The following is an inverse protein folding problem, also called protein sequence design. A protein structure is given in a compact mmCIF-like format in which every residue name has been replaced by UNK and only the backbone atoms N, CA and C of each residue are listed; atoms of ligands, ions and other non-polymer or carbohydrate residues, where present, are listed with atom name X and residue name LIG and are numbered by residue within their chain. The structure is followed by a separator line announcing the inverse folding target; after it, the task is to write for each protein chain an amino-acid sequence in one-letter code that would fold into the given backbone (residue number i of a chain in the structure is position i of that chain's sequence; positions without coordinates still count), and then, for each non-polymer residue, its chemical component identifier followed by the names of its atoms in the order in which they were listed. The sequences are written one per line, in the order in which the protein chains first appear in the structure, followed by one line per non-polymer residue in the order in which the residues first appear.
data_IF_194217325060
#
_entry.id   IF_194217325060
#
_cell.length_a   1.000
_cell.length_b   1.000
_cell.length_c   1.000
_cell.angle_alpha   90.00
_cell.angle_beta   90.00
_cell.angle_gamma   90.00
#
_symmetry.space_group_name_H-M   'P 1'
#
loop_
_entity.id
_entity.type
_entity.pdbx_description
1 polymer ?
#
# COMPACT_ATOMS: atom_id res chain seq x y z
N UNK A 1 19.13 -15.87 35.02
CA UNK A 1 17.85 -16.23 35.57
C UNK A 1 17.27 -15.79 34.59
N UNK A 2 15.52 -16.26 33.91
CA UNK A 2 15.51 -15.72 33.28
C UNK A 2 14.14 -14.92 33.45
N UNK A 3 14.02 -14.16 31.98
CA UNK A 3 12.67 -13.35 32.10
C UNK A 3 11.88 -14.28 30.91
N UNK A 4 11.65 -15.34 30.29
CA UNK A 4 10.71 -16.04 29.73
C UNK A 4 9.04 -15.37 30.46
N UNK A 5 8.49 -14.18 30.20
CA UNK A 5 7.61 -13.70 30.65
C UNK A 5 6.78 -13.16 29.86
N UNK A 6 6.74 -12.37 28.57
CA UNK A 6 6.05 -11.30 28.28
C UNK A 6 5.22 -11.64 26.98
N UNK A 7 5.75 -12.72 26.46
CA UNK A 7 5.18 -13.13 24.99
C UNK A 7 3.74 -14.02 25.07
N UNK A 8 3.69 -14.45 26.74
CA UNK A 8 2.44 -15.43 27.12
C UNK A 8 1.59 -14.00 27.50
N UNK A 9 1.37 -12.99 27.81
CA UNK A 9 0.52 -12.13 28.46
C UNK A 9 -0.37 -11.65 26.97
N UNK A 10 0.53 -11.68 25.94
CA UNK A 10 -0.13 -10.77 24.65
C UNK A 10 -1.38 -12.10 24.18
N UNK A 11 -0.74 -13.15 23.94
CA UNK A 11 -1.55 -14.36 23.23
C UNK A 11 -2.83 -14.73 24.68
N UNK A 12 -2.46 -14.72 26.29
CA UNK A 12 -3.84 -14.67 26.94
C UNK A 12 -4.68 -13.24 27.29
N UNK A 13 -3.83 -12.16 26.59
CA UNK A 13 -5.19 -10.87 26.06
C UNK A 13 -5.88 -10.89 25.38
N UNK A 14 -5.36 -11.68 24.22
CA UNK A 14 -6.56 -12.48 22.96
C UNK A 14 -7.42 -13.25 23.26
N UNK A 15 -7.43 -13.82 24.45
CA UNK A 15 -8.27 -15.19 24.49
C UNK A 15 -9.34 -14.51 25.50
N UNK A 16 -8.82 -13.15 25.80
CA UNK A 16 -10.34 -12.46 27.00
C UNK A 16 -10.57 -11.50 26.59
N UNK A 17 -10.83 -10.94 25.17
CA UNK A 17 -12.19 -10.49 25.13
C UNK A 17 -13.48 -10.73 24.84
N UNK A 18 -14.14 -9.84 26.14
CA UNK A 18 -15.66 -10.38 25.80
C UNK A 18 -16.63 -10.87 24.58
N UNK A 19 -17.01 -12.38 24.50
CA UNK A 19 -17.37 -12.89 23.61
C UNK A 19 -18.84 -11.90 23.53
N UNK A 20 -18.85 -10.53 23.65
CA UNK A 20 -20.92 -9.89 23.49
C UNK A 20 -20.71 -8.77 22.93
N UNK A 21 -20.08 -8.41 21.88
CA UNK A 21 -21.22 -7.30 20.89
C UNK A 21 -20.58 -8.32 19.55
N UNK A 22 -21.55 -8.83 19.16
CA UNK A 22 -21.71 -9.63 17.87
C UNK A 22 -21.81 -8.77 16.51
N UNK A 23 -20.75 -8.14 16.43
CA UNK A 23 -20.83 -7.73 14.40
C UNK A 23 -19.73 -8.63 13.66
N UNK A 24 -19.66 -8.36 12.78
CA UNK A 24 -19.28 -10.12 11.67
C UNK A 24 -17.98 -10.19 12.04
N UNK A 25 -17.72 -11.37 12.03
CA UNK A 25 -16.72 -12.31 12.33
C UNK A 25 -15.57 -11.77 11.73
N UNK A 26 -14.61 -11.20 12.57
CA UNK A 26 -13.35 -11.05 12.58
C UNK A 26 -12.53 -12.08 11.53
N UNK A 27 -12.39 -12.21 10.28
CA UNK A 27 -11.96 -13.42 9.13
C UNK A 27 -11.27 -14.24 9.37
N UNK A 28 -11.15 -15.37 10.01
CA UNK A 28 -10.55 -16.48 10.42
C UNK A 28 -9.09 -16.81 9.42
N UNK A 29 -9.39 -15.97 8.75
CA UNK A 29 -8.31 -16.52 7.24
C UNK A 29 -7.10 -15.61 7.41
N UNK A 30 -7.74 -13.94 7.55
CA UNK A 30 -6.39 -13.35 7.85
C UNK A 30 -5.63 -13.69 9.16
N UNK A 31 -6.28 -13.66 9.88
CA UNK A 31 -5.68 -14.62 10.96
C UNK A 31 -4.26 -15.57 10.63
N UNK A 32 -4.80 -16.73 9.89
CA UNK A 32 -3.39 -17.54 9.70
C UNK A 32 -2.78 -16.54 9.22
N UNK A 33 -2.64 -16.17 7.88
CA UNK A 33 -1.88 -15.26 7.08
C UNK A 33 -1.00 -14.87 7.72
N UNK A 34 -1.82 -13.53 8.80
CA UNK A 34 -0.84 -12.63 9.85
C UNK A 34 0.27 -13.39 10.79
N UNK A 35 -0.48 -14.46 11.40
CA UNK A 35 0.38 -15.36 11.65
C UNK A 35 1.70 -16.14 11.04
N UNK A 36 1.65 -15.93 9.86
CA UNK A 36 2.66 -16.79 8.55
C UNK A 36 3.61 -15.45 8.44
N UNK A 37 3.35 -14.19 8.26
CA UNK A 37 4.17 -13.47 8.17
C UNK A 37 4.63 -12.70 9.53
N UNK A 38 3.87 -12.44 10.56
CA UNK A 38 4.12 -12.07 11.90
C UNK A 38 5.48 -13.08 12.77
N UNK A 39 5.06 -14.26 12.23
CA UNK A 39 6.22 -15.35 13.07
C UNK A 39 7.62 -15.05 12.32
N UNK A 40 7.58 -14.62 10.49
CA UNK A 40 9.05 -14.77 10.22
C UNK A 40 9.74 -12.74 10.52
N UNK A 41 8.63 -11.83 10.92
CA UNK A 41 9.00 -10.48 11.72
C UNK A 41 9.99 -10.22 13.04
N UNK A 42 8.84 -11.38 13.61
CA UNK A 42 9.56 -11.83 15.42
C UNK A 42 11.08 -12.36 15.52
N UNK A 43 11.33 -12.40 14.38
CA UNK A 43 13.13 -12.77 14.29
C UNK A 43 13.87 -11.61 14.41
N UNK A 44 13.14 -10.37 14.08
CA UNK A 44 13.81 -8.76 13.60
C UNK A 44 13.77 -8.30 14.90
N UNK A 45 12.90 -8.25 15.58
CA UNK A 45 12.46 -6.96 16.92
C UNK A 45 12.97 -7.10 17.92
N UNK A 46 14.11 -6.70 18.19
CA UNK A 46 14.62 -6.54 19.35
C UNK A 46 15.43 -4.77 18.90
N UNK A 47 14.72 -4.32 18.65
CA UNK A 47 15.05 -2.56 18.43
C UNK A 47 15.20 -1.32 18.66
N UNK A 48 15.89 -0.79 19.19
CA UNK A 48 16.30 0.39 20.45
C UNK A 48 15.63 1.45 19.96
N UNK A 49 15.28 2.68 20.61
CA UNK A 49 14.79 3.68 19.84
C UNK A 49 15.99 4.46 19.26
N UNK A 50 17.08 4.36 19.58
CA UNK A 50 18.21 5.12 18.64
C UNK A 50 18.72 4.81 17.54
N UNK A 51 18.46 3.35 17.25
CA UNK A 51 18.52 2.84 15.75
C UNK A 51 17.77 3.65 15.02
N UNK A 52 16.39 4.25 15.51
CA UNK A 52 15.34 4.69 14.67
C UNK A 52 15.95 6.08 13.68
N UNK A 53 16.67 6.90 14.05
CA UNK A 53 17.00 8.26 13.94
C UNK A 53 18.24 7.64 12.86
N UNK A 54 19.25 7.10 13.22
CA UNK A 54 20.32 6.65 11.79
C UNK A 54 19.50 6.16 10.61
N UNK A 55 18.44 5.11 10.94
CA UNK A 55 17.89 4.41 9.82
C UNK A 55 17.32 5.29 8.76
N UNK A 56 16.81 6.28 9.57
CA UNK A 56 16.24 7.51 8.19
C UNK A 56 16.91 8.39 7.64
N UNK A 57 18.06 8.64 8.10
CA UNK A 57 18.95 9.10 7.47
C UNK A 57 19.54 8.26 6.48
N UNK A 58 19.87 7.04 6.66
CA UNK A 58 20.40 5.99 5.30
C UNK A 58 18.87 5.66 4.73
N UNK A 59 17.59 5.44 4.58
CA UNK A 59 16.66 5.77 4.05
C UNK A 59 16.58 6.43 2.82
N UNK A 60 16.84 8.04 3.05
CA UNK A 60 16.78 9.35 2.06
C UNK A 60 17.51 8.96 1.05
N UNK A 61 19.29 8.62 1.49
CA UNK A 61 20.23 8.57 0.78
C UNK A 61 19.72 7.39 -0.35
N UNK A 62 18.84 6.39 0.31
CA UNK A 62 18.36 5.02 -0.87
C UNK A 62 17.31 5.43 -1.84
N UNK A 63 16.34 6.71 -1.38
CA UNK A 63 15.43 7.04 -2.37
C UNK A 63 15.27 7.70 -3.38
N UNK A 64 16.53 8.65 -3.32
CA UNK A 64 16.96 9.48 -4.33
C UNK A 64 17.91 10.13 -4.40
N UNK A 65 18.89 10.40 -5.40
CA UNK A 65 19.83 11.14 -5.54
C UNK A 65 20.18 12.69 -5.75
N UNK A 66 20.92 13.06 -5.74
CA UNK A 66 21.48 14.34 -6.37
C UNK A 66 22.25 14.48 -7.38
N UNK A 67 21.84 14.98 -8.40
CA UNK A 67 22.13 15.64 -9.70
C UNK A 67 23.00 17.06 -9.91
N UNK A 68 23.81 17.03 -10.79
CA UNK A 68 24.50 18.37 -11.04
C UNK A 68 23.42 18.55 -12.41
N UNK A 69 22.44 20.06 -12.44
CA UNK A 69 21.50 20.68 -13.25
C UNK A 69 22.02 22.43 -13.81
N UNK A 70 21.51 22.44 -14.95
CA UNK A 70 21.42 23.54 -15.51
C UNK A 70 19.90 24.17 -15.81
N UNK A 71 19.28 24.71 -14.96
CA UNK A 71 18.08 25.43 -15.06
C UNK A 71 17.91 26.59 -15.66
N UNK A 72 17.01 26.57 -17.11
CA UNK A 72 17.17 27.47 -18.09
C UNK A 72 15.61 28.17 -17.76
N UNK A 73 15.49 29.61 -17.46
CA UNK A 73 14.38 30.46 -17.45
C UNK A 73 14.22 31.63 -18.01
N UNK A 74 13.20 32.58 -18.08
CA UNK A 74 13.72 33.48 -18.49
C UNK A 74 14.55 34.97 -17.78
N UNK A 75 15.17 34.51 -16.98
CA UNK A 75 15.96 35.53 -16.01
C UNK A 75 17.26 34.87 -17.08
N UNK A 76 17.66 33.94 -17.08
CA UNK A 76 18.94 33.25 -17.77
C UNK A 76 18.90 31.86 -17.63
N UNK A 77 20.04 30.92 -17.65
CA UNK A 77 20.57 30.02 -17.17
C UNK A 77 21.93 29.87 -15.82
N UNK A 78 21.02 29.13 -15.09
CA UNK A 78 21.79 28.70 -13.96
C UNK A 78 22.13 27.38 -13.09
N UNK A 79 23.66 27.25 -12.97
CA UNK A 79 23.58 26.10 -12.34
C UNK A 79 23.14 25.65 -11.00
N UNK A 80 22.70 24.37 -10.67
CA UNK A 80 21.80 24.28 -9.77
C UNK A 80 21.88 22.77 -9.05
N UNK A 81 22.25 21.93 -8.19
CA UNK A 81 21.86 20.88 -7.62
C UNK A 81 20.58 20.08 -7.39
N UNK A 82 20.01 19.66 -8.20
CA UNK A 82 18.40 18.62 -7.94
C UNK A 82 18.86 17.42 -7.19
N UNK A 83 16.69 17.08 -6.95
CA UNK A 83 17.12 15.51 -5.96
C UNK A 83 16.22 14.89 -6.75
N UNK A 84 17.04 13.66 -7.67
CA UNK A 84 15.60 12.61 -8.40
C UNK A 84 15.48 11.65 -7.73
N UNK A 85 14.24 11.32 -7.79
CA UNK A 85 14.28 9.26 -7.69
C UNK A 85 15.05 8.82 -7.88
N UNK A 86 14.80 8.06 -7.39
CA UNK A 86 15.83 6.31 -7.15
C UNK A 86 14.68 5.42 -8.44
N UNK A 87 14.93 4.55 -9.31
CA UNK A 87 13.95 3.79 -10.29
C UNK A 87 15.13 2.44 -10.06
N UNK A 88 14.44 1.27 -9.72
CA UNK A 88 15.05 0.05 -9.70
C UNK A 88 14.27 -1.37 -10.57
N UNK A 89 14.69 -2.01 -11.08
CA UNK A 89 14.20 -2.82 -12.09
C UNK A 89 13.34 -4.34 -11.00
N UNK A 90 12.79 -4.23 -10.87
CA UNK A 90 11.89 -5.62 -10.17
C UNK A 90 11.30 -7.01 -10.84
N UNK A 91 12.16 -8.18 -11.03
CA UNK A 91 11.90 -9.00 -11.97
C UNK A 91 10.86 -9.98 -10.63
N UNK A 92 9.96 -10.05 -11.01
CA UNK A 92 9.11 -11.20 -10.21
C UNK A 92 8.95 -12.67 -10.79
N UNK A 93 9.25 -13.68 -9.93
CA UNK A 93 9.31 -15.00 -10.80
C UNK A 93 8.69 -15.58 -9.54
N UNK A 94 7.68 -16.78 -10.22
CA UNK A 94 6.59 -17.19 -9.20
C UNK A 94 6.42 -18.84 -9.38
N UNK A 95 7.08 -19.32 -8.17
CA UNK A 95 7.24 -21.26 -8.71
C UNK A 95 8.44 -21.63 -9.55
N UNK A 96 9.58 -19.99 -9.39
CA UNK A 96 10.64 -20.16 -10.71
C UNK A 96 10.41 -19.84 -11.84
N UNK A 97 9.09 -19.33 -11.93
CA UNK A 97 8.68 -19.20 -13.86
C UNK A 97 9.04 -17.37 -13.61
N UNK A 98 9.27 -16.80 -14.89
CA UNK A 98 9.74 -15.28 -15.22
C UNK A 98 7.98 -14.98 -14.82
N UNK A 99 7.02 -14.07 -13.96
CA UNK A 99 5.90 -13.34 -14.04
C UNK A 99 5.45 -12.23 -15.03
N UNK A 100 6.55 -11.10 -14.02
CA UNK A 100 6.59 -10.09 -14.76
C UNK A 100 7.74 -9.15 -14.65
N UNK A 101 8.13 -7.80 -14.90
CA UNK A 101 9.03 -7.25 -14.55
C UNK A 101 8.38 -5.83 -14.68
N UNK A 102 8.91 -4.87 -13.04
CA UNK A 102 8.29 -3.74 -12.71
C UNK A 102 9.74 -2.92 -12.59
N UNK A 103 9.06 -1.59 -12.73
CA UNK A 103 9.84 -0.29 -12.48
C UNK A 103 9.14 0.46 -10.90
N UNK A 104 10.45 0.46 -10.20
CA UNK A 104 9.64 1.25 -8.53
C UNK A 104 10.85 1.64 -7.68
N UNK A 105 10.29 1.74 -6.82
CA UNK A 105 11.45 2.67 -5.60
C UNK A 105 11.77 1.23 -5.03
N UNK A 106 13.36 1.44 -4.36
CA UNK A 106 14.25 -0.04 -4.28
C UNK A 106 13.81 0.16 -2.78
N UNK A 107 12.35 -0.05 -2.37
CA UNK A 107 11.81 -0.81 -0.94
C UNK A 107 10.79 -1.22 -1.25
N UNK A 108 10.12 -2.35 0.06
CA UNK A 108 9.07 -2.77 -0.06
C UNK A 108 8.67 -3.81 -0.77
N UNK A 109 9.76 -4.99 -1.11
CA UNK A 109 9.54 -5.78 -2.21
C UNK A 109 8.62 -7.16 -2.09
N UNK A 110 8.61 -7.54 -0.61
CA UNK A 110 7.85 -8.40 -0.38
C UNK A 110 6.55 -7.84 -0.36
N UNK A 111 6.25 -7.00 -0.23
CA UNK A 111 4.74 -5.71 -0.24
C UNK A 111 4.36 -5.81 -1.57
N UNK A 112 5.19 -5.56 -2.39
CA UNK A 112 4.88 -5.25 -3.71
C UNK A 112 4.72 -6.62 -4.09
N UNK A 113 5.18 -7.17 -4.22
CA UNK A 113 4.89 -9.28 -4.75
C UNK A 113 3.70 -9.51 -4.04
N UNK A 114 3.15 -9.50 -2.74
CA UNK A 114 2.29 -9.81 -2.05
C UNK A 114 1.16 -9.42 -2.46
N UNK A 115 1.33 -7.68 -2.84
CA UNK A 115 0.41 -6.74 -3.51
C UNK A 115 -0.04 -7.11 -4.66
N UNK A 116 0.82 -6.93 -5.63
CA UNK A 116 0.73 -7.47 -7.41
C UNK A 116 -0.08 -8.69 -7.06
N UNK A 117 0.48 -9.95 -6.54
CA UNK A 117 -0.62 -10.87 -6.87
C UNK A 117 -1.81 -10.75 -6.34
N UNK A 118 -2.27 -10.09 -5.09
CA UNK A 118 -3.34 -10.24 -4.64
C UNK A 118 -4.49 -9.70 -5.55
N UNK A 119 -3.71 -7.89 -6.17
CA UNK A 119 -4.63 -7.24 -7.11
C UNK A 119 -4.49 -8.38 -8.18
N UNK A 120 -4.10 -9.10 -8.37
CA UNK A 120 -3.58 -9.99 -9.67
C UNK A 120 -4.79 -11.39 -9.52
N UNK A 121 -5.49 -11.04 -8.58
CA UNK A 121 -7.08 -12.54 -7.77
C UNK A 121 -5.66 -13.28 -6.79
N UNK A 122 -4.77 -13.41 -6.84
CA UNK A 122 -4.61 -15.17 -5.79
C UNK A 122 -4.82 -14.51 -4.58
N UNK A 123 -4.98 -15.53 -3.62
CA UNK A 123 -5.56 -15.78 -2.18
C UNK A 123 -4.26 -15.55 -1.56
N UNK A 124 -3.21 -14.15 -0.99
CA UNK A 124 -2.37 -14.24 -0.23
C UNK A 124 -1.94 -15.56 0.57
N UNK A 125 -3.09 -16.18 1.21
CA UNK A 125 -2.72 -17.36 2.30
C UNK A 125 -2.09 -18.28 1.39
N UNK A 126 -2.02 -18.13 0.08
CA UNK A 126 -0.98 -19.63 -0.66
C UNK A 126 0.16 -19.01 -0.84
N UNK A 127 0.76 -17.73 -0.31
CA UNK A 127 1.98 -17.43 -0.53
C UNK A 127 2.35 -18.01 0.41
N UNK A 128 3.86 -19.35 0.36
CA UNK A 128 4.56 -20.06 1.24
C UNK A 128 6.05 -19.16 1.49
N UNK A 129 6.32 -18.11 0.67
CA UNK A 129 7.36 -17.79 1.06
C UNK A 129 7.80 -16.75 -0.11
N UNK A 130 9.19 -15.47 0.57
CA UNK A 130 9.42 -14.87 -0.64
C UNK A 130 10.89 -14.39 -0.39
N UNK A 131 11.41 -14.64 -1.44
CA UNK A 131 13.05 -14.03 -1.50
C UNK A 131 13.43 -12.80 -2.00
N UNK A 132 14.16 -11.86 -1.57
CA UNK A 132 14.10 -11.20 -2.22
C UNK A 132 15.47 -10.98 -2.71
N UNK A 133 16.28 -10.93 -4.26
CA UNK A 133 18.05 -10.93 -4.11
C UNK A 133 18.60 -9.41 -5.58
N UNK A 134 19.59 -8.94 -5.18
CA UNK A 134 20.34 -7.63 -5.77
C UNK A 134 20.77 -8.67 -6.45
N UNK A 135 20.36 -9.02 -8.01
CA UNK A 135 21.64 -9.31 -8.52
C UNK A 135 22.44 -8.30 -9.80
N UNK A 136 22.25 -7.03 -9.99
CA UNK A 136 22.94 -5.96 -10.31
C UNK A 136 22.67 -5.11 -9.15
N UNK A 137 23.24 -4.12 -9.04
CA UNK A 137 22.97 -1.95 -9.19
C UNK A 137 21.48 -2.31 -9.30
N UNK A 138 20.43 -1.84 -8.87
CA UNK A 138 19.43 -1.33 -9.39
C UNK A 138 18.50 -2.27 -10.14
N UNK A 139 19.19 -3.82 -10.05
CA UNK A 139 18.08 -5.10 -10.66
C UNK A 139 17.94 -6.01 -9.37
N UNK A 140 16.72 -6.11 -9.33
CA UNK A 140 16.06 -7.00 -8.18
C UNK A 140 14.87 -8.67 -8.64
N UNK A 141 15.22 -9.48 -8.15
CA UNK A 141 14.94 -10.56 -8.19
C UNK A 141 13.91 -10.97 -7.10
N UNK A 142 12.51 -11.13 -7.39
CA UNK A 142 11.83 -11.36 -5.72
C UNK A 142 11.15 -12.89 -6.44
N UNK A 143 11.51 -13.98 -5.63
CA UNK A 143 11.42 -15.04 -5.66
C UNK A 143 10.20 -15.35 -5.14
N UNK A 144 9.16 -15.56 -5.10
CA UNK A 144 7.98 -16.13 -4.86
C UNK A 144 7.49 -17.39 -4.94
N UNK A 145 7.25 -18.58 -3.97
CA UNK A 145 6.79 -19.61 -3.71
C UNK A 145 5.34 -19.88 -3.68
N UNK A 146 4.66 -20.37 -4.23
CA UNK A 146 3.28 -20.69 -3.93
C UNK A 146 2.69 -22.33 -3.26
N UNK A 147 1.98 -22.41 -2.42
CA UNK A 147 1.55 -23.54 -2.11
C UNK A 147 0.60 -24.11 -3.16
N UNK A 148 -0.39 -23.05 -3.61
CA UNK A 148 -0.98 -23.46 -4.46
C UNK A 148 -1.53 -21.88 -5.62
N UNK A 149 -1.80 -21.97 -7.07
CA UNK A 149 -1.66 -21.04 -7.88
C UNK A 149 -3.82 -21.25 -8.19
N UNK A 150 -4.42 -20.58 -7.13
CA UNK A 150 -5.59 -20.33 -7.34
C UNK A 150 -5.71 -18.87 -7.40
N UNK A 151 -6.56 -18.18 -8.69
CA UNK A 151 -7.03 -16.93 -8.93
C UNK A 151 -8.21 -16.80 -8.85
N UNK A 152 -8.92 -16.08 -8.01
CA UNK A 152 -10.17 -15.69 -7.60
C UNK A 152 -10.55 -14.35 -9.15
N UNK A 153 -12.03 -15.00 -9.19
CA UNK A 153 -12.81 -14.15 -10.11
C UNK A 153 -12.69 -12.50 -9.50
N UNK A 154 -13.00 -11.20 -10.14
CA UNK A 154 -13.56 -10.29 -9.44
C UNK A 154 -15.01 -10.52 -8.61
N UNK A 155 -15.15 -9.93 -7.73
CA UNK A 155 -15.94 -9.99 -6.97
C UNK A 155 -16.76 -8.63 -6.41
N UNK A 156 -17.94 -8.54 -6.09
CA UNK A 156 -18.55 -7.11 -6.16
C UNK A 156 -18.18 -6.62 -4.54
N UNK A 157 -17.91 -5.38 -4.52
CA UNK A 157 -17.77 -4.92 -3.00
C UNK A 157 -18.98 -4.73 -2.13
N UNK A 158 -18.96 -5.48 -0.66
CA UNK A 158 -20.22 -5.83 -0.11
C UNK A 158 -20.27 -5.01 1.48
N UNK A 159 -19.12 -4.40 1.15
CA UNK A 159 -18.83 -3.47 2.88
C UNK A 159 -19.49 -2.80 2.57
N UNK A 160 -19.98 -2.45 4.06
CA UNK A 160 -21.05 -1.31 4.54
C UNK A 160 -20.60 0.10 5.61
N UNK A 161 -19.07 -0.18 5.32
CA UNK A 161 -17.96 1.24 5.36
C UNK A 161 -18.95 2.38 4.86
N UNK A 162 -18.58 3.59 5.70
CA UNK A 162 -19.21 4.86 6.05
C UNK A 162 -18.05 5.96 6.61
N UNK A 163 -18.09 6.78 5.88
CA UNK A 163 -16.75 8.06 6.24
C UNK A 163 -18.18 9.08 6.23
N UNK A 164 -17.79 10.14 6.86
CA UNK A 164 -17.92 11.57 6.79
C UNK A 164 -17.51 12.56 5.99
N UNK A 165 -18.13 13.62 4.91
CA UNK A 165 -17.03 14.11 4.43
C UNK A 165 -16.12 14.63 4.68
N UNK A 166 -15.55 14.83 6.09
CA UNK A 166 -14.86 15.45 6.99
C UNK A 166 -13.20 14.52 6.82
N UNK A 167 -13.76 13.68 7.05
CA UNK A 167 -12.88 12.15 6.82
C UNK A 167 -12.13 12.24 5.17
N UNK A 168 -12.94 12.64 4.35
CA UNK A 168 -12.27 12.86 3.18
C UNK A 168 -11.06 14.09 3.25
N UNK A 169 -11.67 14.60 3.50
CA UNK A 169 -10.73 16.30 3.83
C UNK A 169 -9.35 16.03 4.50
N UNK A 170 -9.56 15.54 5.71
CA UNK A 170 -8.59 15.10 6.77
C UNK A 170 -7.69 14.31 5.88
N UNK A 171 -8.04 12.88 4.94
CA UNK A 171 -7.35 11.78 4.32
C UNK A 171 -6.28 12.46 3.03
N UNK A 172 -7.74 13.47 2.74
CA UNK A 172 -6.42 14.11 1.39
C UNK A 172 -5.18 15.11 2.15
N UNK A 173 -5.79 15.72 3.27
CA UNK A 173 -4.53 16.53 4.08
C UNK A 173 -3.75 15.86 4.06
N UNK A 174 -3.52 14.68 4.82
CA UNK A 174 -2.73 13.75 5.07
C UNK A 174 -1.70 13.15 3.92
N UNK A 175 -2.59 12.59 3.63
CA UNK A 175 -1.94 12.47 1.70
C UNK A 175 -0.68 13.36 1.01
N UNK A 176 -1.30 14.45 1.42
CA UNK A 176 -0.64 15.51 0.80
C UNK A 176 0.58 15.62 1.68
N UNK A 177 0.73 15.92 2.96
CA UNK A 177 1.43 15.86 3.90
C UNK A 177 2.64 14.52 4.01
N UNK A 178 2.20 13.51 4.09
CA UNK A 178 3.20 11.99 4.01
C UNK A 178 4.11 12.26 2.97
N UNK A 179 3.71 12.51 1.89
CA UNK A 179 4.39 12.51 0.24
C UNK A 179 5.47 13.83 0.13
N UNK A 180 6.42 12.87 1.39
CA UNK A 180 7.93 13.54 1.48
C UNK A 180 8.78 13.43 0.16
N UNK A 181 8.84 12.48 -0.23
CA UNK A 181 10.15 12.08 -1.55
C UNK A 181 9.32 13.27 -2.85
N UNK A 182 8.08 13.43 -2.88
CA UNK A 182 7.22 13.88 -3.78
C UNK A 182 7.23 15.38 -3.92
N UNK A 183 7.17 15.51 -2.30
CA UNK A 183 7.62 17.37 -2.01
C UNK A 183 8.91 17.97 -2.42
N UNK A 184 10.02 16.54 -2.20
CA UNK A 184 11.62 16.26 -2.91
C UNK A 184 11.36 16.57 -3.86
N UNK A 185 10.71 15.40 -4.71
CA UNK A 185 11.65 15.11 -6.21
C UNK A 185 10.29 15.27 -7.20
N UNK A 186 9.21 15.36 -7.00
CA UNK A 186 8.11 15.14 -7.98
C UNK A 186 7.95 13.98 -8.59
N UNK A 187 8.52 13.07 -8.38
CA UNK A 187 8.79 11.96 -9.15
C UNK A 187 8.29 10.76 -8.81
N UNK A 188 7.84 10.76 -7.54
CA UNK A 188 6.60 9.74 -7.14
C UNK A 188 5.31 10.34 -7.15
N UNK A 189 4.61 8.88 -6.77
CA UNK A 189 2.77 8.53 -6.41
C UNK A 189 2.64 8.28 -5.06
N UNK A 190 1.97 8.89 -4.18
CA UNK A 190 1.61 8.91 -2.84
C UNK A 190 -0.04 7.88 -2.78
N UNK A 191 0.03 6.75 -2.14
CA UNK A 191 -1.27 6.21 -1.80
C UNK A 191 -1.16 5.90 0.08
N UNK A 192 -2.10 6.25 0.21
CA UNK A 192 -2.28 5.79 1.89
C UNK A 192 -3.64 4.30 1.82
N UNK A 193 -3.80 4.06 2.91
CA UNK A 193 -4.78 3.05 3.63
C UNK A 193 -5.06 3.61 5.01
N UNK A 194 -6.60 4.18 4.84
CA UNK A 194 -6.99 4.34 6.01
C UNK A 194 -8.38 3.36 7.10
N UNK A 195 -7.95 2.84 8.13
CA UNK A 195 -8.96 1.76 8.52
C UNK A 195 -8.94 2.40 10.40
N UNK A 196 -10.13 2.26 10.57
CA UNK A 196 -10.59 2.44 11.78
C UNK A 196 -9.72 2.04 12.87
N UNK A 197 -9.52 2.74 14.10
CA UNK A 197 -8.55 2.35 15.13
C UNK A 197 -6.88 1.75 14.66
N UNK A 198 -6.30 1.64 13.38
CA UNK A 198 -5.27 0.99 13.37
C UNK A 198 -4.49 2.22 12.64
N UNK A 199 -3.35 2.48 12.26
CA UNK A 199 -2.52 3.09 12.02
C UNK A 199 -2.39 3.35 10.83
N UNK A 200 -2.44 4.92 10.15
CA UNK A 200 -2.52 5.02 8.60
C UNK A 200 -1.41 4.31 7.96
N UNK A 201 -1.23 3.26 7.05
CA UNK A 201 -0.31 2.88 5.92
C UNK A 201 -0.47 3.62 4.44
N UNK A 202 1.14 4.85 4.64
CA UNK A 202 1.60 5.31 3.39
C UNK A 202 2.76 5.15 2.93
N UNK A 203 2.25 4.78 1.42
CA UNK A 203 3.55 4.01 0.37
C UNK A 203 3.66 5.57 -0.60
N UNK A 204 4.91 5.32 -1.15
CA UNK A 204 5.58 6.14 -2.24
C UNK A 204 6.05 5.01 -3.20
N UNK A 205 5.89 5.68 -4.67
CA UNK A 205 6.61 4.77 -5.33
C UNK A 205 6.56 6.22 -6.79
N UNK A 206 7.24 5.52 -7.63
CA UNK A 206 7.46 5.96 -8.79
C UNK A 206 6.08 5.80 -9.82
N UNK A 207 6.26 4.44 -9.43
CA UNK A 207 4.99 3.89 -10.40
C UNK A 207 3.61 3.53 -9.63
N UNK A 208 2.72 4.29 -9.79
CA UNK A 208 1.45 4.35 -9.29
C UNK A 208 0.91 2.93 -9.12
N UNK A 209 1.44 1.86 -10.00
CA UNK A 209 0.50 0.69 -9.67
C UNK A 209 1.25 -0.23 -8.39
N UNK A 210 2.70 0.38 -8.52
CA UNK A 210 3.67 -0.70 -7.74
C UNK A 210 3.13 0.45 -6.46
N UNK A 211 3.11 1.46 -6.27
CA UNK A 211 2.41 2.03 -5.25
C UNK A 211 0.79 1.57 -4.41
N UNK A 212 0.19 1.40 -5.05
CA UNK A 212 -1.17 0.37 -4.60
C UNK A 212 -0.95 -0.86 -3.97
N UNK A 213 0.07 -1.85 -4.91
CA UNK A 213 0.61 -3.12 -4.54
C UNK A 213 0.86 -2.99 -3.43
N UNK A 214 2.07 -2.34 -3.12
CA UNK A 214 2.93 -2.23 -1.69
C UNK A 214 2.06 -1.43 -0.43
N UNK A 215 1.13 -1.09 -1.07
CA UNK A 215 0.05 -0.63 0.06
C UNK A 215 -0.62 -1.58 0.70
N UNK A 216 -1.37 -2.77 -0.65
CA UNK A 216 -2.17 -3.36 -0.61
C UNK A 216 -1.33 -4.76 0.17
N UNK A 217 -0.45 -4.91 0.15
CA UNK A 217 0.92 -5.85 0.72
C UNK A 217 0.77 -5.34 2.09
N UNK A 218 1.22 -4.12 2.43
CA UNK A 218 1.83 -3.73 3.67
C UNK A 218 0.08 -3.78 4.34
N UNK A 219 -0.94 -3.72 3.84
CA UNK A 219 -2.28 -3.91 4.71
C UNK A 219 -2.35 -5.49 4.73
N UNK A 220 -1.71 -6.64 4.44
CA UNK A 220 -1.97 -7.63 4.60
C UNK A 220 -0.72 -8.23 5.39
N UNK A 221 0.17 -7.59 5.39
CA UNK A 221 1.31 -8.32 6.82
C UNK A 221 0.79 -7.32 7.92
N UNK A 222 0.30 -6.28 8.08
CA UNK A 222 0.22 -5.63 9.22
C UNK A 222 -1.45 -6.20 9.38
N UNK A 223 -2.31 -6.78 8.97
CA UNK A 223 -3.77 -7.25 9.19
C UNK A 223 -4.51 -6.15 9.28
N UNK A 224 -4.70 -5.43 8.96
CA UNK A 224 -5.20 -3.94 8.23
C UNK A 224 -6.50 -4.90 6.99
N UNK A 225 -7.76 -4.89 7.84
CA UNK A 225 -9.05 -5.14 7.06
C UNK A 225 -8.84 -4.10 6.04
N UNK A 226 -8.55 -4.76 5.11
CA UNK A 226 -8.59 -4.05 3.59
C UNK A 226 -10.50 -3.44 3.33
N UNK A 227 -11.05 -4.30 3.28
CA UNK A 227 -12.87 -4.52 3.35
C UNK A 227 -13.39 -3.32 4.30
N UNK A 228 -12.54 -2.37 5.45
CA UNK A 228 -13.02 -1.59 6.18
C UNK A 228 -11.85 -0.29 6.41
N UNK A 229 -11.55 -0.48 4.81
CA UNK A 229 -10.24 0.78 4.99
C UNK A 229 -10.95 1.38 4.07
N UNK A 230 -10.47 2.67 3.59
CA UNK A 230 -9.99 3.56 2.55
C UNK A 230 -8.82 4.05 2.10
N UNK A 231 -8.86 3.47 0.83
CA UNK A 231 -7.69 4.13 -0.18
C UNK A 231 -7.68 5.43 -0.96
N UNK A 232 -6.49 6.02 -0.74
CA UNK A 232 -6.91 7.94 -1.17
C UNK A 232 -5.39 7.46 -1.51
N UNK A 233 -5.65 8.52 -2.99
CA UNK A 233 -3.93 8.04 -3.68
C UNK A 233 -3.79 9.53 -4.45
N UNK A 234 -2.76 9.69 -4.72
CA UNK A 234 -2.30 11.10 -5.77
C UNK A 234 -2.81 10.75 -7.27
N UNK A 235 -2.77 9.50 -7.66
CA UNK A 235 -2.55 9.07 -9.05
C UNK A 235 -3.86 9.35 -9.74
N UNK A 236 -4.05 9.22 -11.18
CA UNK A 236 -5.48 9.80 -11.77
C UNK A 236 -6.00 7.79 -11.28
N UNK A 237 -7.49 7.85 -11.31
CA UNK A 237 -8.00 6.56 -11.74
C UNK A 237 -8.53 5.93 -12.90
N UNK A 238 -7.67 5.19 -13.24
CA UNK A 238 -7.92 4.80 -14.64
C UNK A 238 -8.31 2.71 -14.34
N UNK A 239 -9.06 2.27 -15.37
CA UNK A 239 -9.78 1.03 -14.76
C UNK A 239 -8.31 0.10 -14.32
N UNK A 240 -7.42 0.21 -14.86
CA UNK A 240 -5.89 -0.84 -14.12
C UNK A 240 -6.15 -0.35 -13.11
N UNK A 241 -5.75 1.00 -12.75
CA UNK A 241 -5.91 1.20 -10.61
C UNK A 241 -6.95 0.32 -10.28
N UNK A 242 -8.19 1.22 -10.60
CA UNK A 242 -9.85 0.42 -9.81
C UNK A 242 -10.02 -0.75 -9.95
N UNK A 243 -9.40 -1.46 -11.08
CA UNK A 243 -9.29 -2.92 -10.79
C UNK A 243 -8.48 -3.39 -9.89
N UNK A 244 -7.46 -3.37 -9.61
CA UNK A 244 -6.63 -3.63 -8.54
C UNK A 244 -7.37 -3.34 -7.09
N UNK A 245 -7.63 -1.82 -6.69
CA UNK A 245 -8.24 -1.57 -5.20
C UNK A 245 -9.70 -2.77 -5.44
N UNK A 246 -10.19 -2.82 -6.50
CA UNK A 246 -11.58 -3.56 -6.25
C UNK A 246 -11.01 -5.19 -6.07
N UNK A 247 -10.05 -5.78 -6.70
CA UNK A 247 -9.77 -6.97 -6.49
C UNK A 247 -8.93 -7.02 -5.08
N UNK A 248 -8.42 -5.81 -4.81
CA UNK A 248 -8.04 -5.95 -3.10
C UNK A 248 -8.83 -6.19 -2.15
N UNK A 249 -10.47 -5.71 -2.44
CA UNK A 249 -11.25 -4.97 -1.75
C UNK A 249 -11.72 -4.06 -0.84
N UNK A 250 -11.01 -2.66 -1.68
CA UNK A 250 -11.11 -1.60 -1.12
C UNK A 250 -12.55 -1.11 -1.24
N UNK A 251 -13.60 -0.87 -0.44
CA UNK A 251 -14.96 -0.27 -0.60
C UNK A 251 -15.13 1.14 -1.02
N UNK A 252 -13.80 1.96 -0.96
CA UNK A 252 -13.75 3.41 -0.54
C UNK A 252 -12.65 3.85 -1.15
N UNK A 253 -12.58 4.32 -2.70
CA UNK A 253 -11.42 4.58 -3.80
C UNK A 253 -11.22 7.04 -3.06
N UNK A 254 -10.60 7.19 -2.98
CA UNK A 254 -10.04 8.74 -3.05
C UNK A 254 -8.97 8.96 -3.69
N UNK A 255 -9.35 10.29 -4.70
CA UNK A 255 -8.23 10.37 -5.80
C UNK A 255 -8.26 11.83 -5.67
N UNK A 256 -7.28 13.01 -5.37
CA UNK A 256 -6.77 13.79 -5.52
C UNK A 256 -7.11 14.29 -6.99
N UNK A 257 -6.86 13.34 -7.59
CA UNK A 257 -6.71 13.35 -9.12
C UNK A 257 -8.50 12.73 -10.29
N UNK A 258 -8.27 13.14 -11.64
CA UNK A 258 -9.35 12.48 -12.22
C UNK A 258 -9.16 11.35 -12.18
N UNK A 259 -10.51 10.87 -12.28
CA UNK A 259 -10.90 9.56 -12.97
C UNK A 259 -10.96 9.45 -14.71
N UNK A 260 -10.92 8.23 -15.11
CA UNK A 260 -11.26 7.76 -16.22
C UNK A 260 -12.91 7.65 -16.03
N UNK A 261 -13.89 7.66 -17.99
CA UNK A 261 -14.66 7.15 -18.04
C UNK A 261 -15.20 5.34 -17.04
N UNK A 262 -14.06 4.87 -17.81
CA UNK A 262 -13.84 2.99 -17.68
C UNK A 262 -13.75 2.94 -16.30
N UNK A 263 -12.81 3.94 -15.31
CA UNK A 263 -12.62 3.40 -13.91
C UNK A 263 -13.80 3.68 -13.29
N UNK A 264 -14.73 4.91 -13.59
CA UNK A 264 -16.26 5.23 -13.07
C UNK A 264 -17.02 3.66 -13.23
N UNK A 265 -17.08 3.43 -14.74
CA UNK A 265 -17.81 2.43 -15.18
C UNK A 265 -17.58 0.85 -14.14
N UNK A 266 -16.26 0.47 -14.22
CA UNK A 266 -15.85 -0.38 -13.19
C UNK A 266 -16.09 -0.29 -11.88
N UNK A 267 -15.85 0.81 -11.06
CA UNK A 267 -16.21 1.44 -9.78
C UNK A 267 -17.54 0.81 -9.57
N UNK A 268 -18.57 1.18 -10.37
CA UNK A 268 -20.01 1.22 -9.97
C UNK A 268 -20.59 0.06 -10.74
N UNK A 269 -20.05 -1.10 -11.76
CA UNK A 269 -20.41 -2.18 -11.43
C UNK A 269 -20.17 -3.19 -10.43
N UNK A 270 -18.72 -2.78 -10.33
CA UNK A 270 -18.46 -3.99 -8.50
C UNK A 270 -18.74 -2.83 -7.01
N UNK A 271 -19.65 -2.11 -7.56
CA UNK A 271 -20.03 -1.27 -5.87
C UNK A 271 -18.96 -0.92 -5.24
N UNK A 272 -17.91 -0.05 -5.75
CA UNK A 272 -16.70 0.31 -4.94
C UNK A 272 -17.11 2.19 -5.06
N UNK A 273 -17.51 3.08 -4.32
CA UNK A 273 -17.38 4.19 -3.94
C UNK A 273 -16.25 4.97 -4.47
N UNK A 274 -16.47 5.30 -5.29
CA UNK A 274 -14.90 6.26 -6.62
C UNK A 274 -15.04 7.84 -6.32
N UNK A 275 -14.40 8.80 -5.14
CA UNK A 275 -13.89 10.02 -5.21
C UNK A 275 -13.05 10.58 -6.14
N UNK A 276 -13.12 11.51 -6.97
CA UNK A 276 -12.40 12.19 -7.70
C UNK A 276 -11.28 13.64 -7.33
N UNK A 277 -10.76 14.39 -7.82
CA UNK A 277 -10.17 15.70 -7.17
C UNK A 277 -10.80 16.25 -5.68
N UNK A 278 -10.53 15.43 -4.74
CA UNK A 278 -10.41 15.63 -3.39
C UNK A 278 -9.29 16.50 -3.14
N UNK A 279 -9.68 17.84 -3.01
CA UNK A 279 -8.51 18.65 -2.94
C UNK A 279 -9.34 20.30 -2.25
N UNK A 280 -8.60 21.10 -1.65
CA UNK A 280 -9.30 22.45 -1.40
C UNK A 280 -10.66 22.22 -0.83
N UNK A 281 -10.97 21.28 0.11
CA UNK A 281 -12.31 21.90 0.57
C UNK A 281 -13.38 21.18 -0.49
N UNK A 282 -13.35 20.64 -1.02
CA UNK A 282 -14.14 20.31 -2.30
C UNK A 282 -13.32 18.82 -2.74
N UNK A 283 -14.48 17.86 -3.29
CA UNK A 283 -14.68 16.52 -4.29
C UNK A 283 -15.43 16.40 -4.70
N UNK A 284 -15.55 15.25 -6.41
CA UNK A 284 -16.66 15.02 -7.06
C UNK A 284 -16.77 13.31 -6.55
N UNK A 285 -18.28 12.89 -6.09
CA UNK A 285 -18.68 11.33 -5.90
C UNK A 285 -18.60 11.11 -7.24
N UNK A 286 -18.28 9.99 -7.96
CA UNK A 286 -18.55 9.73 -9.29
C UNK A 286 -19.78 8.02 -9.30
N UNK A 287 -19.19 7.51 -7.91
CA UNK A 287 -20.16 6.09 -8.03
C UNK A 287 -20.55 5.73 -6.70
N UNK A 288 -21.39 5.26 -6.16
CA UNK A 288 -21.80 4.70 -4.64
C UNK A 288 -22.11 5.70 -3.79
N UNK A 289 -22.51 7.19 -3.43
CA UNK A 289 -22.29 8.07 -2.82
C UNK A 289 -22.96 7.86 -1.46
N UNK A 290 -23.82 6.48 -1.18
CA UNK A 290 -23.86 6.45 -0.12
C UNK A 290 -23.05 5.87 1.29
N UNK A 291 -21.70 5.66 1.05
CA UNK A 291 -21.04 5.71 1.60
C UNK A 291 -20.26 6.58 2.33
N UNK A 292 -20.43 8.16 1.84
CA UNK A 292 -20.17 9.22 2.10
C UNK A 292 -21.41 10.25 3.04
N UNK A 293 -21.22 10.43 3.89
CA UNK A 293 -22.31 10.81 5.08
C UNK A 293 -21.80 12.57 5.87
#
# INVERSE_FOLDING_TARGET
MGRRGEGIEVLERLNKLPKTIAGPEMDLENLKVIKKFVCNAEREILFDKQSFMSDSQKMKDDESITVEINTISEAGRQHRVDSIVRETEARLKVNGRFCTQLFCLPYHFEELAIGYLTTGGLDPAYIANIEVKEVDPAIYEILVTLEKEIYRNLSTVNSQLRIKKEDVFAYANELEEGGILFKATGGTHVVAAFSRGSDTILIEDVSRHCAIDKLVGACITKGIAISESVLITSCRQTYTTVKKEICAGFPITISVSAPTALAVKEADEFGMTLVGFARDKRFNVYTNDWRIV
#
